data_IF_267467647447
#
_entry.id   IF_267467647447
#
_cell.length_a   1.000
_cell.length_b   1.000
_cell.length_c   1.000
_cell.angle_alpha   90.00
_cell.angle_beta   90.00
_cell.angle_gamma   90.00
#
_symmetry.space_group_name_H-M   'P 1'
#
loop_
_entity.id
_entity.type
_entity.pdbx_description
1 polymer ?
#
# COMPACT_ATOMS: atom_id res chain seq x y z
N UNK A 1 -33.44 61.72 -27.28
CA UNK A 1 -32.51 61.99 -25.93
C UNK A 1 -32.70 60.29 -25.42
N UNK A 2 -31.98 59.39 -26.17
CA UNK A 2 -31.98 57.65 -25.77
C UNK A 2 -30.91 57.50 -24.76
N UNK A 3 -31.69 56.99 -23.33
CA UNK A 3 -30.48 56.48 -22.31
C UNK A 3 -29.93 55.17 -22.80
N UNK A 4 -29.00 55.05 -22.64
CA UNK A 4 -27.99 53.71 -22.98
C UNK A 4 -27.85 52.79 -21.63
N UNK A 5 -28.55 52.22 -21.45
CA UNK A 5 -28.65 50.60 -20.19
C UNK A 5 -27.48 50.06 -20.53
N UNK A 6 -26.70 50.67 -19.86
CA UNK A 6 -24.82 49.74 -19.59
C UNK A 6 -25.55 48.61 -18.46
N UNK A 7 -25.63 47.17 -19.02
CA UNK A 7 -26.03 45.65 -18.26
C UNK A 7 -24.30 45.80 -18.14
N UNK A 8 -24.16 45.31 -16.55
CA UNK A 8 -22.84 44.63 -16.20
C UNK A 8 -23.39 43.82 -15.93
N UNK A 9 -22.80 42.91 -16.95
CA UNK A 9 -22.65 41.52 -16.93
C UNK A 9 -21.76 40.71 -16.02
N UNK A 10 -22.18 40.50 -14.78
CA UNK A 10 -21.43 40.27 -13.41
C UNK A 10 -20.99 38.97 -14.02
N UNK A 11 -19.57 38.47 -14.54
CA UNK A 11 -19.18 37.00 -14.41
C UNK A 11 -19.24 36.45 -13.75
N UNK A 12 -19.74 35.46 -12.49
CA UNK A 12 -19.48 34.46 -11.74
C UNK A 12 -18.61 33.50 -11.86
N UNK A 13 -17.23 33.66 -11.85
CA UNK A 13 -16.22 32.77 -11.63
C UNK A 13 -16.47 31.93 -10.91
N UNK A 14 -17.42 30.87 -11.22
CA UNK A 14 -17.49 29.60 -9.99
C UNK A 14 -15.96 29.05 -9.84
N UNK A 15 -14.83 29.34 -9.12
CA UNK A 15 -13.72 28.63 -8.83
C UNK A 15 -14.21 27.44 -8.14
N UNK A 16 -14.07 26.59 -8.82
CA UNK A 16 -14.37 25.05 -8.30
C UNK A 16 -13.27 24.91 -7.42
N UNK A 17 -13.49 25.21 -5.90
CA UNK A 17 -12.62 24.21 -5.36
C UNK A 17 -12.39 22.89 -5.30
N UNK A 18 -11.36 22.40 -6.18
CA UNK A 18 -10.88 21.01 -5.94
C UNK A 18 -10.14 20.47 -4.85
N UNK A 19 -10.94 19.54 -4.63
CA UNK A 19 -10.38 18.61 -3.22
C UNK A 19 -9.53 17.40 -3.86
N UNK A 20 -8.47 17.10 -2.98
CA UNK A 20 -7.95 15.82 -3.20
C UNK A 20 -8.38 14.92 -1.64
N UNK A 21 -8.92 13.34 -1.60
CA UNK A 21 -9.19 12.60 -0.91
C UNK A 21 -8.21 11.19 -0.56
N UNK A 22 -7.71 12.00 0.35
CA UNK A 22 -6.62 10.77 0.40
C UNK A 22 -6.60 9.19 0.96
N UNK A 23 -6.09 8.29 0.43
CA UNK A 23 -6.47 6.78 0.06
C UNK A 23 -6.45 6.37 1.75
N UNK A 24 -7.74 5.45 1.08
CA UNK A 24 -7.36 4.56 3.24
C UNK A 24 -6.14 4.06 3.22
N UNK A 25 -6.04 4.19 4.37
CA UNK A 25 -5.04 3.11 4.80
C UNK A 25 -4.08 1.90 5.13
N UNK A 26 -3.56 1.71 5.92
CA UNK A 26 -2.86 0.54 5.76
C UNK A 26 -3.97 -0.73 6.63
N UNK A 27 -3.89 -1.92 5.91
CA UNK A 27 -4.82 -2.96 6.31
C UNK A 27 -3.62 -2.91 7.74
N UNK A 28 -4.60 -3.57 8.93
CA UNK A 28 -3.74 -3.80 10.35
C UNK A 28 -4.21 -5.72 10.08
N UNK A 29 -2.53 -6.08 9.82
CA UNK A 29 -1.96 -7.11 9.60
C UNK A 29 -2.65 -8.25 10.87
N UNK A 30 -2.29 -7.31 12.15
CA UNK A 30 -2.15 -8.48 13.45
C UNK A 30 -4.03 -8.52 13.29
N UNK A 31 -5.02 -7.67 12.81
CA UNK A 31 -6.46 -8.02 12.43
C UNK A 31 -6.91 -9.48 11.81
N UNK A 32 -6.09 -9.98 11.32
CA UNK A 32 -5.98 -10.14 10.10
C UNK A 32 -5.65 -12.29 10.40
N UNK A 33 -5.08 -12.19 11.56
CA UNK A 33 -4.45 -13.34 12.35
C UNK A 33 -5.52 -13.54 13.47
N UNK A 34 -5.24 -14.71 13.43
CA UNK A 34 -5.97 -15.74 14.97
C UNK A 34 -5.87 -14.74 16.05
N UNK A 35 -6.61 -14.18 16.85
CA UNK A 35 -6.40 -13.40 17.79
C UNK A 35 -5.86 -14.31 19.36
N UNK A 36 -5.83 -15.72 19.20
CA UNK A 36 -5.12 -16.83 19.77
C UNK A 36 -3.77 -17.21 20.24
N UNK A 37 -2.66 -16.31 20.83
CA UNK A 37 -1.56 -16.26 21.18
C UNK A 37 -1.33 -17.81 21.73
N UNK A 38 -2.19 -18.85 22.09
CA UNK A 38 -2.11 -20.83 22.45
C UNK A 38 -1.56 -21.37 21.05
N UNK A 39 -2.33 -20.68 19.88
CA UNK A 39 -2.48 -21.04 18.89
C UNK A 39 -1.77 -20.60 18.45
N UNK A 40 -1.13 -19.21 18.07
CA UNK A 40 0.29 -18.59 17.31
C UNK A 40 1.40 -19.03 17.71
N UNK A 41 1.32 -19.66 19.03
CA UNK A 41 2.80 -20.30 19.61
C UNK A 41 2.76 -21.86 18.92
N UNK A 42 2.10 -22.48 19.09
CA UNK A 42 1.96 -23.83 18.63
C UNK A 42 2.18 -24.23 17.08
N UNK A 43 2.09 -22.65 16.00
CA UNK A 43 2.15 -22.50 14.61
C UNK A 43 3.99 -23.45 14.60
N UNK A 44 4.00 -24.26 14.03
CA UNK A 44 5.47 -24.09 13.42
C UNK A 44 5.61 -23.98 11.82
N UNK A 45 7.04 -23.76 11.44
CA UNK A 45 7.45 -23.18 10.08
C UNK A 45 7.10 -24.36 9.38
N UNK A 46 6.30 -24.64 7.97
CA UNK A 46 6.03 -25.84 7.16
C UNK A 46 7.18 -26.01 5.61
N UNK A 47 7.29 -24.79 5.37
CA UNK A 47 7.52 -24.33 4.14
C UNK A 47 9.38 -24.86 4.15
N UNK A 48 9.69 -25.76 2.99
CA UNK A 48 11.33 -26.11 2.91
C UNK A 48 11.31 -25.21 1.52
N UNK A 49 13.02 -24.95 1.84
CA UNK A 49 13.48 -24.34 0.40
C UNK A 49 13.92 -25.58 -0.58
N UNK A 50 13.88 -25.13 -2.05
CA UNK A 50 13.38 -23.82 -2.37
C UNK A 50 12.04 -23.72 -1.98
N UNK A 51 11.83 -22.78 -2.17
CA UNK A 51 10.33 -21.76 -2.00
C UNK A 51 9.62 -21.44 -3.05
N UNK A 52 8.55 -21.45 -3.09
CA UNK A 52 7.53 -20.69 -4.47
C UNK A 52 7.01 -19.45 -2.94
N UNK A 53 6.91 -18.65 -3.83
CA UNK A 53 6.59 -16.96 -3.04
C UNK A 53 4.97 -16.29 -4.03
N UNK A 54 4.25 -16.27 -3.10
CA UNK A 54 2.90 -15.42 -3.37
C UNK A 54 3.55 -14.05 -3.10
N UNK A 55 3.17 -13.15 -3.33
CA UNK A 55 2.75 -11.67 -3.02
C UNK A 55 1.47 -10.91 -2.96
N UNK A 56 1.01 -10.37 -1.90
CA UNK A 56 -0.04 -9.44 -1.77
C UNK A 56 0.13 -8.24 -1.51
N UNK A 57 -0.18 -7.09 -2.36
CA UNK A 57 -0.31 -5.88 -1.77
C UNK A 57 -1.94 -5.68 -0.92
N UNK A 58 -2.05 -5.71 0.47
CA UNK A 58 -3.07 -5.31 1.37
C UNK A 58 -3.65 -3.74 1.56
N UNK A 59 -4.34 -3.73 1.74
CA UNK A 59 -4.93 -1.92 1.91
C UNK A 59 -6.31 -2.01 3.13
N UNK A 60 -6.53 -1.29 3.86
CA UNK A 60 -8.01 -0.87 4.39
C UNK A 60 -8.56 -1.35 3.40
N UNK A 61 -9.78 -1.93 4.07
CA UNK A 61 -11.50 -2.64 3.32
C UNK A 61 -11.79 -0.69 2.30
N UNK A 62 -12.07 -0.61 1.39
CA UNK A 62 -12.47 0.39 0.33
C UNK A 62 -11.17 1.05 0.36
N UNK A 63 -9.90 0.61 -0.13
CA UNK A 63 -8.83 1.56 -0.46
C UNK A 63 -9.19 2.08 -1.85
N UNK A 64 -8.94 3.08 -2.37
CA UNK A 64 -9.22 3.86 -3.37
C UNK A 64 -8.12 5.15 -3.57
N UNK A 65 -7.47 5.43 -4.78
CA UNK A 65 -6.36 6.18 -5.28
C UNK A 65 -6.66 6.57 -6.39
N UNK A 66 -6.03 7.57 -7.04
CA UNK A 66 -6.08 8.23 -7.77
C UNK A 66 -5.74 7.23 -8.90
N UNK A 67 -4.75 6.01 -9.31
CA UNK A 67 -4.18 4.88 -9.83
C UNK A 67 -4.39 3.60 -9.72
N UNK A 68 -5.26 3.10 -8.09
CA UNK A 68 -5.32 2.10 -7.79
C UNK A 68 -6.49 1.64 -6.65
N UNK A 69 -6.98 0.38 -6.83
CA UNK A 69 -8.52 0.22 -5.97
C UNK A 69 -8.09 -1.12 -5.49
N UNK A 70 -8.29 -1.28 -4.34
CA UNK A 70 -8.57 -2.39 -3.77
C UNK A 70 -9.26 -3.71 -4.17
N UNK A 71 -9.33 -4.48 -4.24
CA UNK A 71 -10.40 -5.65 -4.40
C UNK A 71 -10.54 -6.13 -3.46
N UNK A 72 -11.69 -6.65 -3.17
CA UNK A 72 -12.58 -7.74 -1.73
C UNK A 72 -13.31 -6.17 -0.50
N UNK A 73 -14.41 -6.89 -0.27
CA UNK A 73 -14.83 -6.75 0.98
C UNK A 73 -14.62 -6.97 2.02
N UNK A 74 -14.68 -6.45 3.28
CA UNK A 74 -14.25 -7.23 5.01
C UNK A 74 -13.80 -6.27 5.22
N UNK A 75 -12.47 -6.57 6.35
CA UNK A 75 -11.60 -6.28 7.30
C UNK A 75 -10.03 -5.34 6.37
N UNK A 76 -9.94 -6.35 5.51
CA UNK A 76 -8.74 -5.58 4.18
C UNK A 76 -9.71 -5.64 2.64
N UNK A 77 -8.64 -4.71 1.73
CA UNK A 77 -9.05 -5.34 0.40
C UNK A 77 -7.66 -6.07 -0.19
N UNK A 78 -7.64 -6.31 -1.05
CA UNK A 78 -5.85 -6.47 -1.94
C UNK A 78 -5.77 -5.47 -3.00
N UNK A 79 -4.94 -4.87 -3.53
CA UNK A 79 -4.75 -4.41 -4.24
C UNK A 79 -3.60 -5.09 -5.68
N UNK A 80 -4.61 -5.42 -6.16
CA UNK A 80 -3.96 -5.92 -7.87
C UNK A 80 -3.51 -4.92 -9.23
N UNK A 81 -3.92 -3.81 -8.87
CA UNK A 81 -3.48 -2.84 -9.79
C UNK A 81 -1.88 -2.22 -9.19
N UNK A 82 -1.06 -2.52 -10.47
CA UNK A 82 0.48 -2.35 -9.78
C UNK A 82 0.77 -0.34 -10.00
N UNK A 83 0.30 -0.03 -9.37
CA UNK A 83 1.21 1.35 -9.38
C UNK A 83 2.15 2.25 -9.15
N UNK A 84 2.77 1.28 -7.89
CA UNK A 84 4.33 1.33 -7.35
C UNK A 84 5.01 0.40 -7.54
N UNK A 85 4.41 -0.92 -7.95
CA UNK A 85 5.55 -2.48 -8.04
C UNK A 85 6.11 -2.34 -9.71
N UNK A 86 6.86 -2.67 -10.28
CA UNK A 86 7.57 -3.03 -11.47
C UNK A 86 7.65 -4.26 -11.41
N UNK A 87 7.71 -5.20 -12.90
CA UNK A 87 8.23 -6.56 -12.76
C UNK A 87 9.24 -6.80 -12.58
N UNK A 88 10.47 -5.61 -12.70
CA UNK A 88 11.92 -5.63 -11.95
C UNK A 88 11.86 -6.08 -10.65
N UNK A 89 10.96 -5.49 -9.79
CA UNK A 89 11.12 -5.77 -8.26
C UNK A 89 10.46 -6.85 -8.15
N UNK A 90 9.54 -8.03 -8.65
CA UNK A 90 9.42 -9.21 -9.06
C UNK A 90 10.20 -10.40 -9.25
N UNK A 91 11.25 -9.80 -10.04
CA UNK A 91 12.56 -10.39 -10.72
C UNK A 91 13.58 -10.16 -9.27
N UNK A 92 13.74 -9.21 -8.63
CA UNK A 92 14.85 -9.44 -7.27
C UNK A 92 13.61 -10.16 -6.52
N UNK A 93 12.73 -10.56 -6.18
CA UNK A 93 12.38 -11.47 -5.21
C UNK A 93 12.11 -13.28 -5.79
N UNK A 94 12.58 -13.24 -6.82
CA UNK A 94 12.48 -13.94 -7.56
C UNK A 94 14.43 -15.15 -7.61
N UNK A 95 15.27 -13.28 -7.82
CA UNK A 95 16.59 -13.60 -7.63
C UNK A 95 16.81 -13.80 -5.88
N UNK A 96 16.31 -13.71 -5.24
CA UNK A 96 16.25 -14.18 -3.45
C UNK A 96 16.95 -16.01 -3.72
N UNK A 97 18.13 -15.91 -2.94
CA UNK A 97 18.54 -17.56 -2.88
C UNK A 97 17.42 -18.28 -2.03
N UNK A 98 17.15 -19.73 -2.73
CA UNK A 98 16.35 -20.76 -2.64
C UNK A 98 14.91 -20.39 -2.83
N UNK A 99 14.48 -19.17 -3.39
CA UNK A 99 13.40 -18.84 -3.98
C UNK A 99 13.14 -19.88 -5.35
N UNK A 100 12.41 -20.35 -5.76
CA UNK A 100 12.10 -20.98 -7.15
C UNK A 100 11.10 -20.81 -7.89
N UNK A 101 10.46 -19.43 -7.65
CA UNK A 101 9.00 -18.86 -8.35
C UNK A 101 8.84 -17.90 -7.52
N UNK A 102 8.07 -16.97 -7.95
CA UNK A 102 7.55 -15.54 -7.32
C UNK A 102 6.56 -15.51 -8.14
N UNK A 103 5.33 -15.42 -7.73
CA UNK A 103 3.55 -15.32 -8.14
C UNK A 103 2.75 -13.96 -7.61
N UNK A 104 2.32 -12.87 -7.97
CA UNK A 104 1.92 -12.13 -7.56
C UNK A 104 -0.22 -12.55 -7.48
N UNK A 105 -0.34 -12.30 -5.88
CA UNK A 105 -2.05 -12.66 -6.33
C UNK A 105 -3.04 -12.04 -6.93
N UNK A 106 -3.83 -12.50 -8.06
CA UNK A 106 -4.53 -11.86 -9.04
C UNK A 106 -5.83 -12.35 -8.05
N UNK A 107 -6.50 -11.12 -8.62
CA UNK A 107 -8.57 -10.92 -8.05
C UNK A 107 -8.91 -12.73 -8.63
N UNK A 108 -8.91 -13.41 -9.47
CA UNK A 108 -9.57 -14.19 -9.88
C UNK A 108 -8.84 -15.75 -8.89
N UNK A 109 -8.30 -15.32 -8.11
CA UNK A 109 -8.28 -16.12 -6.74
C UNK A 109 -8.66 -15.92 -5.77
N UNK A 110 -8.98 -14.57 -5.18
CA UNK A 110 -9.10 -13.91 -4.04
C UNK A 110 -11.00 -14.00 -4.03
N UNK A 111 -11.32 -14.29 -2.76
CA UNK A 111 -13.05 -14.06 -2.63
C UNK A 111 -13.23 -12.29 -2.79
N UNK A 112 -14.39 -12.73 -2.58
CA UNK A 112 -15.05 -11.07 -2.69
C UNK A 112 -14.99 -10.51 -0.84
N UNK A 113 -15.14 -11.17 -0.53
CA UNK A 113 -15.20 -11.02 1.49
C UNK A 113 -13.91 -11.47 2.11
N UNK A 114 -13.17 -10.58 2.27
CA UNK A 114 -11.54 -10.81 3.01
C UNK A 114 -11.73 -10.41 4.51
N UNK A 115 -11.67 -11.60 5.99
CA UNK A 115 -11.62 -11.09 6.86
C UNK A 115 -10.73 -11.63 7.80
N UNK A 116 -9.82 -12.67 7.07
CA UNK A 116 -8.14 -12.99 7.59
C UNK A 116 -7.17 -13.22 6.58
N UNK A 117 -6.24 -13.45 7.41
CA UNK A 117 -4.88 -13.98 6.33
C UNK A 117 -5.11 -15.54 5.61
N UNK A 118 -6.39 -16.35 5.79
CA UNK A 118 -6.73 -17.47 5.41
C UNK A 118 -7.10 -17.50 4.06
N UNK A 119 -7.82 -16.18 3.53
CA UNK A 119 -8.14 -15.83 2.45
C UNK A 119 -6.47 -15.74 1.49
N UNK A 120 -5.91 -15.34 1.94
CA UNK A 120 -4.62 -15.14 1.19
C UNK A 120 -3.77 -16.40 0.57
N UNK A 121 -3.74 -17.04 1.94
CA UNK A 121 -2.76 -18.31 1.95
C UNK A 121 -3.65 -19.40 1.18
N UNK A 122 -5.26 -19.13 1.37
CA UNK A 122 -5.96 -20.17 0.47
C UNK A 122 -5.44 -20.18 -0.88
N UNK A 123 -5.55 -18.68 -1.38
CA UNK A 123 -5.28 -18.34 -2.60
C UNK A 123 -3.79 -18.65 -3.44
N UNK A 124 -2.63 -18.00 -2.36
CA UNK A 124 -1.62 -19.19 -2.75
C UNK A 124 -1.39 -20.30 -2.43
N UNK A 125 -2.47 -21.12 -1.87
CA UNK A 125 -1.83 -22.52 -2.08
C UNK A 125 -2.78 -23.37 -3.52
N UNK A 126 -3.50 -22.26 -3.94
CA UNK A 126 -3.73 -22.47 -5.71
C UNK A 126 -2.55 -22.28 -6.44
N UNK A 127 -1.50 -21.61 -6.41
CA UNK A 127 -0.82 -21.22 -7.04
C UNK A 127 0.86 -22.62 -6.94
N UNK A 128 0.33 -22.83 -5.25
CA UNK A 128 1.02 -24.21 -5.22
C UNK A 128 2.43 -23.24 -4.10
N UNK A 129 1.66 -22.40 -3.36
CA UNK A 129 3.18 -21.13 -3.20
C UNK A 129 3.10 -22.16 -1.71
N UNK A 130 4.38 -22.08 -1.26
CA UNK A 130 5.10 -22.13 0.46
C UNK A 130 4.89 -20.99 1.24
N UNK A 131 4.70 -19.90 1.00
CA UNK A 131 4.90 -18.87 1.47
C UNK A 131 4.21 -17.88 0.82
N UNK A 132 3.50 -16.64 1.93
CA UNK A 132 2.75 -15.77 1.05
C UNK A 132 3.70 -14.57 1.76
N UNK A 133 4.02 -13.49 0.94
CA UNK A 133 4.60 -12.21 1.19
C UNK A 133 3.68 -11.12 1.28
N UNK A 134 3.20 -10.50 2.67
CA UNK A 134 1.76 -9.79 2.51
C UNK A 134 2.64 -8.27 3.05
N UNK A 135 2.38 -7.08 2.47
CA UNK A 135 2.67 -6.20 2.98
C UNK A 135 1.64 -4.66 2.17
N UNK A 136 1.79 -3.52 3.10
CA UNK A 136 0.78 -2.78 2.95
C UNK A 136 1.85 -1.47 3.11
N UNK A 137 1.30 -0.53 2.56
CA UNK A 137 2.19 1.32 2.41
C UNK A 137 0.47 1.86 3.44
N UNK A 138 1.37 2.48 3.89
CA UNK A 138 0.47 4.05 5.10
C UNK A 138 1.64 4.86 4.82
N UNK A 139 0.69 6.17 4.08
CA UNK A 139 0.71 7.50 3.78
C UNK A 139 0.33 8.05 4.81
N UNK A 140 1.15 9.10 4.84
CA UNK A 140 0.75 10.58 5.57
C UNK A 140 0.88 11.81 4.79
N UNK A 141 -0.16 12.69 5.11
CA UNK A 141 0.35 13.62 4.57
C UNK A 141 0.18 15.10 5.80
N UNK A 142 1.94 16.03 5.44
CA UNK A 142 1.85 17.22 6.50
C UNK A 142 1.94 17.94 6.42
N UNK A 143 1.18 19.15 6.28
CA UNK A 143 1.81 20.47 6.27
C UNK A 143 2.31 21.12 7.37
N UNK A 144 3.00 22.32 7.46
CA UNK A 144 3.62 23.06 8.50
C UNK A 144 2.64 22.92 9.65
N UNK A 145 1.58 23.07 9.76
CA UNK A 145 0.58 22.85 10.76
C UNK A 145 -0.64 21.86 11.44
N UNK A 146 -0.53 21.01 10.08
CA UNK A 146 -1.35 19.63 10.54
C UNK A 146 -1.27 18.47 9.80
N UNK A 147 -1.36 17.33 10.53
CA UNK A 147 -1.15 16.13 9.84
C UNK A 147 -2.49 15.59 9.13
N UNK A 148 -2.76 15.05 7.96
CA UNK A 148 -3.68 14.87 7.29
C UNK A 148 -3.55 13.39 6.96
N UNK A 149 -4.58 12.18 7.94
CA UNK A 149 -4.63 11.14 7.64
C UNK A 149 -5.59 10.49 6.74
N UNK A 150 -5.52 9.12 6.43
CA UNK A 150 -6.23 8.70 5.66
C UNK A 150 -7.50 8.54 5.36
N UNK A 151 -8.56 8.73 4.07
CA UNK A 151 -10.14 9.19 4.25
C UNK A 151 -10.47 10.31 4.39
N UNK A 152 -8.96 11.80 4.69
CA UNK A 152 -9.44 12.81 5.02
C UNK A 152 -9.57 13.72 3.51
N UNK A 153 -10.14 14.89 3.26
CA UNK A 153 -10.25 15.69 2.24
C UNK A 153 -9.01 16.65 2.63
N UNK A 154 -8.30 16.72 1.33
CA UNK A 154 -7.50 17.55 1.23
C UNK A 154 -8.07 19.16 -0.02
N UNK A 155 -8.32 20.68 1.05
CA UNK A 155 -8.67 21.42 0.29
C UNK A 155 -7.57 21.90 -0.81
N UNK A 156 -7.36 21.98 -1.63
CA UNK A 156 -6.76 22.33 -2.87
C UNK A 156 -6.55 23.78 -2.67
N UNK A 157 -5.93 24.48 -2.62
CA UNK A 157 -6.35 25.90 -2.44
C UNK A 157 -5.24 26.58 -2.65
N UNK A 158 -4.70 28.07 -2.74
CA UNK A 158 -3.37 28.72 -2.52
C UNK A 158 -2.75 28.69 -1.31
N UNK A 159 -2.02 28.00 -0.92
CA UNK A 159 -1.08 28.18 -0.18
C UNK A 159 0.42 28.53 -0.73
N UNK A 160 0.76 29.98 -0.93
CA UNK A 160 1.99 30.16 -1.06
C UNK A 160 2.91 30.27 0.32
N UNK A 161 4.29 29.30 -0.10
CA UNK A 161 5.06 29.50 0.80
C UNK A 161 5.13 27.59 1.65
N UNK A 162 4.21 26.96 2.17
CA UNK A 162 4.11 26.21 2.87
C UNK A 162 4.89 25.10 2.26
N UNK A 163 5.81 24.24 3.33
CA UNK A 163 5.99 23.32 2.73
C UNK A 163 5.59 21.63 3.14
N UNK A 164 4.52 20.89 1.96
CA UNK A 164 4.74 19.85 2.16
C UNK A 164 4.87 18.81 2.45
N UNK A 165 4.86 17.62 3.26
CA UNK A 165 5.46 16.68 3.44
C UNK A 165 4.96 14.88 3.19
N UNK A 166 5.22 14.57 2.59
CA UNK A 166 4.95 12.96 2.28
C UNK A 166 5.69 12.34 2.98
N UNK A 167 4.82 11.30 3.98
CA UNK A 167 5.99 10.34 4.35
C UNK A 167 5.05 9.10 4.38
N UNK A 168 5.51 7.86 3.69
CA UNK A 168 5.53 6.36 3.37
C UNK A 168 5.83 5.70 4.30
N UNK A 169 5.17 4.79 5.43
CA UNK A 169 5.92 3.38 5.21
C UNK A 169 5.17 1.82 4.65
N UNK A 170 6.41 1.31 4.48
CA UNK A 170 5.72 -0.03 3.84
C UNK A 170 6.39 -1.30 4.58
N UNK A 171 5.01 -2.08 5.17
CA UNK A 171 5.56 -3.05 6.23
C UNK A 171 4.76 -4.03 5.64
N UNK A 172 5.66 -5.07 5.63
CA UNK A 172 5.27 -6.88 5.48
C UNK A 172 5.54 -7.70 5.67
N UNK A 173 5.54 -8.74 6.16
CA UNK A 173 5.58 -10.44 6.76
C UNK A 173 5.57 -11.36 5.29
N UNK A 174 6.60 -12.29 6.19
CA UNK A 174 6.30 -13.80 5.50
C UNK A 174 5.69 -14.31 5.83
N UNK A 175 4.49 -15.31 5.67
CA UNK A 175 3.58 -16.29 6.23
C UNK A 175 3.40 -17.41 5.55
N UNK A 176 3.94 -18.17 6.17
CA UNK A 176 3.47 -19.88 5.75
C UNK A 176 2.59 -20.30 5.49
N UNK A 177 2.27 -20.63 4.27
CA UNK A 177 1.08 -21.02 3.59
C UNK A 177 0.25 -22.22 4.22
N UNK A 178 0.84 -23.07 4.52
CA UNK A 178 0.19 -24.34 5.39
C UNK A 178 -0.52 -23.54 6.97
N UNK A 179 0.70 -23.48 7.53
CA UNK A 179 0.56 -22.97 9.06
C UNK A 179 0.33 -22.04 9.73
N UNK A 180 0.52 -20.49 8.66
CA UNK A 180 0.05 -19.12 9.10
C UNK A 180 1.56 -18.79 9.80
N UNK A 181 2.38 -19.50 9.81
CA UNK A 181 3.64 -18.80 11.10
C UNK A 181 4.30 -18.12 10.62
N UNK A 182 4.61 -17.02 11.07
CA UNK A 182 4.80 -15.53 10.37
C UNK A 182 6.86 -15.82 10.65
N UNK A 183 7.25 -16.30 9.03
CA UNK A 183 9.04 -16.40 9.41
C UNK A 183 9.78 -15.03 9.90
N UNK A 184 8.89 -13.78 9.56
CA UNK A 184 9.66 -12.51 9.59
C UNK A 184 9.24 -10.92 9.47
N UNK A 185 8.88 -9.91 10.01
CA UNK A 185 8.60 -8.96 9.18
C UNK A 185 9.48 -7.73 9.04
N UNK A 186 9.63 -6.81 8.32
CA UNK A 186 9.85 -5.73 7.15
C UNK A 186 9.32 -4.46 7.66
N UNK A 187 10.14 -3.38 7.93
CA UNK A 187 9.33 -2.40 7.67
C UNK A 187 10.50 -0.89 7.15
N UNK A 188 10.16 -0.28 6.68
CA UNK A 188 11.16 1.33 5.56
C UNK A 188 9.80 1.87 5.67
N UNK A 189 10.13 3.31 5.99
CA UNK A 189 9.34 4.32 6.00
C UNK A 189 10.56 5.27 4.69
N UNK A 190 9.58 6.09 3.92
CA UNK A 190 10.41 7.03 3.15
C UNK A 190 9.65 8.05 3.14
N UNK A 191 10.52 9.71 3.37
CA UNK A 191 10.11 11.32 3.46
C UNK A 191 10.55 11.76 2.44
N UNK A 192 9.07 12.53 1.89
CA UNK A 192 8.91 13.46 0.74
C UNK A 192 8.51 14.42 1.18
N UNK A 193 9.65 15.93 0.58
CA UNK A 193 9.49 17.12 1.12
C UNK A 193 9.42 17.66 -0.48
N UNK A 194 8.09 18.35 -0.38
CA UNK A 194 8.09 19.46 -1.80
C UNK A 194 7.51 20.34 -1.33
N UNK A 195 7.60 21.59 -1.98
CA UNK A 195 7.22 23.16 -1.86
C UNK A 195 5.53 23.13 -2.65
N UNK A 196 4.95 24.08 -1.98
CA UNK A 196 3.60 24.05 -1.94
C UNK A 196 3.25 24.51 -3.05
N UNK A 197 3.79 24.73 -4.13
CA UNK A 197 2.91 25.65 -5.35
C UNK A 197 3.49 24.29 -6.63
N UNK A 198 3.58 23.28 -5.59
CA UNK A 198 3.17 22.14 -6.87
C UNK A 198 1.98 21.23 -6.20
N UNK A 199 1.51 21.44 -5.51
CA UNK A 199 0.40 20.73 -4.54
C UNK A 199 -0.93 21.70 -5.02
N UNK A 200 -1.11 22.34 -6.30
CA UNK A 200 -2.12 23.19 -6.91
C UNK A 200 -3.15 21.68 -7.55
N UNK A 201 -2.69 20.81 -7.86
CA UNK A 201 -3.67 19.27 -8.68
C UNK A 201 -3.59 18.23 -7.70
N UNK A 202 -4.64 17.52 -8.05
CA UNK A 202 -4.62 16.13 -7.59
C UNK A 202 -3.46 15.50 -8.28
N UNK A 203 -3.07 15.62 -9.36
CA UNK A 203 -2.18 14.49 -10.20
C UNK A 203 -0.92 14.58 -9.10
N UNK A 204 -0.35 15.82 -9.13
CA UNK A 204 1.01 16.73 -8.28
C UNK A 204 0.61 16.08 -6.86
N UNK A 205 -0.43 15.94 -6.16
CA UNK A 205 -0.14 15.16 -4.55
C UNK A 205 -0.12 13.06 -4.69
N UNK A 206 -1.06 12.97 -6.22
CA UNK A 206 -0.95 11.44 -5.94
C UNK A 206 0.54 11.28 -6.42
N UNK A 207 1.02 11.91 -7.26
CA UNK A 207 2.31 11.27 -7.85
C UNK A 207 3.52 11.73 -6.47
N UNK A 208 3.38 12.74 -5.88
CA UNK A 208 4.11 13.13 -4.66
C UNK A 208 3.76 11.70 -3.98
N UNK A 209 2.79 10.82 -3.56
CA UNK A 209 2.23 10.05 -2.90
C UNK A 209 2.88 8.74 -3.56
N UNK A 210 2.66 8.39 -5.04
CA UNK A 210 3.44 7.11 -5.72
C UNK A 210 5.05 7.18 -5.29
N UNK A 211 5.53 8.34 -5.25
CA UNK A 211 7.14 8.39 -5.35
C UNK A 211 7.50 8.22 -3.80
N UNK A 212 6.62 8.63 -2.67
CA UNK A 212 6.92 8.36 -1.40
C UNK A 212 7.01 6.81 -1.04
N UNK A 213 5.75 6.23 -1.47
CA UNK A 213 5.60 4.57 -1.53
C UNK A 213 6.57 3.84 -2.27
N UNK A 214 7.05 4.70 -3.30
CA UNK A 214 8.04 3.72 -4.21
C UNK A 214 9.31 3.62 -3.51
N UNK A 215 9.60 4.51 -2.57
CA UNK A 215 10.92 4.62 -2.33
C UNK A 215 10.77 3.97 -0.88
N UNK A 216 10.15 4.44 -0.23
CA UNK A 216 9.66 2.92 0.72
C UNK A 216 9.64 1.57 0.50
N UNK A 217 8.66 1.60 -0.30
CA UNK A 217 8.58 -0.13 -1.30
C UNK A 217 10.34 -0.46 -1.22
N UNK A 218 10.92 0.01 -2.30
CA UNK A 218 12.35 0.18 -2.49
C UNK A 218 13.02 -0.15 -1.18
N UNK A 219 13.01 0.72 -0.32
CA UNK A 219 13.83 0.20 1.02
C UNK A 219 13.66 -0.65 1.56
N UNK A 220 12.40 -1.28 1.94
CA UNK A 220 11.76 -2.53 2.22
C UNK A 220 12.74 -3.56 1.44
N UNK A 221 12.45 -3.71 -0.01
CA UNK A 221 13.13 -4.88 -0.98
C UNK A 221 14.39 -4.80 -0.25
N UNK A 222 15.25 -4.17 -0.34
CA UNK A 222 16.66 -3.63 -0.02
C UNK A 222 16.90 -4.71 1.41
N UNK A 223 16.01 -4.04 2.29
CA UNK A 223 16.41 -4.70 3.81
C UNK A 223 15.79 -6.29 3.49
N UNK A 224 14.50 -6.70 2.91
CA UNK A 224 14.46 -8.57 2.91
C UNK A 224 15.73 -8.78 2.03
N UNK A 225 16.38 -8.54 1.17
CA UNK A 225 17.72 -8.82 0.85
C UNK A 225 18.64 -9.11 1.54
N UNK A 226 18.42 -8.30 2.54
CA UNK A 226 19.45 -8.30 3.67
C UNK A 226 19.64 -9.43 4.62
N UNK A 227 17.92 -9.24 5.01
CA UNK A 227 17.78 -10.54 6.05
C UNK A 227 17.44 -11.80 5.98
N UNK A 228 16.91 -11.56 4.17
CA UNK A 228 16.18 -13.37 3.84
C UNK A 228 17.67 -14.41 4.18
N UNK A 229 18.81 -14.33 3.94
CA UNK A 229 19.77 -15.73 4.46
C UNK A 229 19.70 -15.89 5.37
N UNK A 230 19.51 -15.33 6.50
CA UNK A 230 18.67 -15.72 7.65
C UNK A 230 18.04 -16.88 8.27
N UNK A 231 16.86 -16.74 7.11
CA UNK A 231 14.98 -17.52 7.05
C UNK A 231 15.50 -18.65 6.37
N UNK A 232 16.95 -18.78 6.04
CA UNK A 232 17.79 -20.70 5.33
C UNK A 232 18.27 -21.12 5.95
N UNK A 233 19.08 -20.48 7.20
CA UNK A 233 19.58 -21.09 8.16
C UNK A 233 18.96 -21.72 9.74
N UNK A 234 17.50 -21.36 9.61
CA UNK A 234 16.59 -21.74 10.25
C UNK A 234 16.27 -23.07 10.36
N UNK A 235 16.69 -24.03 10.49
CA UNK A 235 16.49 -25.69 10.53
C UNK A 235 16.22 -26.12 11.88
#
# INVERSE_FOLDING_TARGET
MMKLRRAFVLSIVLAGCTSYVTPGGPASIPAMTDADVAEALSRQPAAQFPVRLAIARVQASGYASATSEGYGAGRYSVVTQRDIETEADFQRFAGLAGVAGVAPLGRILLPSSLQSARELRTAAAQLRADMVFVYTLDTSFRTDTTTIGPLQVISLGFFPNRKARVSATCSGAFIDVRTGYVYGTVEKTAVREQRSDVWGTREAIDKARREAEREAFLAMLGEIESFWPSLLGTK
#
